data_IF_288591837842
#
_entry.id   IF_288591837842
#
_cell.length_a   1.000
_cell.length_b   1.000
_cell.length_c   1.000
_cell.angle_alpha   90.00
_cell.angle_beta   90.00
_cell.angle_gamma   90.00
#
_symmetry.space_group_name_H-M   'P 1'
#
loop_
_entity.id
_entity.type
_entity.pdbx_description
1 polymer ?
#
# COMPACT_ATOMS: atom_id res chain seq x y z
N UNK A 1 -25.12 39.41 5.30
CA UNK A 1 -24.94 38.63 5.95
C UNK A 1 -25.75 37.64 5.60
N UNK A 2 -25.41 36.27 5.70
CA UNK A 2 -25.89 35.34 5.24
C UNK A 2 -25.13 34.39 6.51
N UNK A 3 -25.61 33.36 7.06
CA UNK A 3 -25.08 32.55 8.38
C UNK A 3 -24.38 31.23 7.51
N UNK A 4 -23.60 31.03 8.28
CA UNK A 4 -22.93 29.77 8.39
C UNK A 4 -23.70 28.52 8.94
N UNK A 5 -23.51 27.38 8.06
CA UNK A 5 -24.36 26.10 8.79
C UNK A 5 -22.62 25.40 8.75
N UNK A 6 -21.78 24.81 9.64
CA UNK A 6 -20.47 23.91 9.63
C UNK A 6 -21.48 22.54 10.44
N UNK A 7 -22.08 22.00 10.52
CA UNK A 7 -22.54 20.73 10.52
C UNK A 7 -21.31 19.61 11.08
N UNK A 8 -20.70 19.50 12.37
CA UNK A 8 -19.68 18.39 12.82
C UNK A 8 -20.63 17.43 13.29
N UNK A 9 -20.17 15.93 13.38
CA UNK A 9 -20.77 14.99 13.76
C UNK A 9 -19.97 14.21 15.06
N UNK A 10 -20.16 14.20 15.86
CA UNK A 10 -19.59 13.46 16.66
C UNK A 10 -20.95 12.73 17.91
N UNK A 11 -20.55 10.97 17.70
CA UNK A 11 -21.24 10.40 18.44
C UNK A 11 -20.02 9.97 19.08
N UNK A 12 -20.12 10.20 20.42
CA UNK A 12 -19.97 9.89 21.88
C UNK A 12 -20.70 8.90 22.11
N UNK A 13 -21.13 7.46 22.58
CA UNK A 13 -21.61 6.49 23.85
C UNK A 13 -20.90 5.87 24.50
N UNK A 14 -20.35 7.13 25.94
CA UNK A 14 -19.83 5.84 26.89
C UNK A 14 -21.19 6.00 27.91
N UNK A 15 -21.39 4.20 27.97
CA UNK A 15 -21.42 4.17 29.33
C UNK A 15 -22.83 3.79 30.10
N UNK A 16 -23.21 2.79 30.34
CA UNK A 16 -24.33 2.54 31.28
C UNK A 16 -23.53 1.14 32.16
N UNK A 17 -23.17 1.57 33.07
CA UNK A 17 -22.60 0.44 34.31
C UNK A 17 -23.94 0.30 34.94
N UNK A 18 -24.27 -0.69 35.52
CA UNK A 18 -25.07 -0.87 36.46
C UNK A 18 -24.46 -1.74 37.12
N UNK A 19 -24.08 -1.43 38.75
CA UNK A 19 -23.34 -2.03 39.71
C UNK A 19 -23.88 -3.71 40.07
N UNK A 20 -23.17 -4.43 40.10
CA UNK A 20 -23.21 -5.63 41.26
C UNK A 20 -22.15 -5.95 41.98
N UNK A 21 -21.96 -5.69 43.15
CA UNK A 21 -20.67 -5.71 44.63
C UNK A 21 -21.28 -7.39 44.40
N UNK A 22 -19.77 -8.08 44.03
CA UNK A 22 -20.05 -9.33 44.92
C UNK A 22 -18.44 -9.76 45.10
N UNK A 23 -18.52 -10.29 46.34
CA UNK A 23 -16.70 -10.68 47.17
C UNK A 23 -16.75 -11.96 47.40
N UNK A 24 -15.62 -12.21 46.38
CA UNK A 24 -14.99 -13.35 47.17
C UNK A 24 -15.53 -14.95 46.12
N UNK A 25 -14.85 -15.95 45.52
CA UNK A 25 -13.35 -16.70 46.10
C UNK A 25 -12.49 -17.03 45.05
N UNK A 26 -11.02 -17.10 45.19
CA UNK A 26 -9.93 -17.12 44.57
C UNK A 26 -10.04 -18.65 44.43
N UNK A 27 -10.01 -19.56 45.03
CA UNK A 27 -9.15 -20.75 45.43
C UNK A 27 -10.38 -21.87 44.40
N UNK A 28 -11.22 -21.82 43.83
CA UNK A 28 -12.65 -22.39 43.53
C UNK A 28 -12.00 -22.10 41.79
N UNK A 29 -12.25 -21.17 41.18
CA UNK A 29 -12.22 -20.49 39.66
C UNK A 29 -10.45 -21.55 38.96
N UNK A 30 -9.71 -21.30 39.94
CA UNK A 30 -8.58 -21.80 39.28
C UNK A 30 -8.16 -23.64 39.08
N UNK A 31 -9.22 -24.11 39.82
CA UNK A 31 -8.71 -25.76 39.42
C UNK A 31 -9.77 -26.57 38.09
N UNK A 32 -11.05 -25.40 38.56
CA UNK A 32 -12.26 -25.43 36.91
C UNK A 32 -12.15 -24.75 36.11
N UNK A 33 -10.95 -23.56 35.87
CA UNK A 33 -10.22 -23.84 34.32
C UNK A 33 -8.83 -24.82 34.07
N UNK A 34 -8.47 -25.16 35.02
CA UNK A 34 -7.21 -26.40 34.84
C UNK A 34 -7.83 -27.23 33.68
N UNK A 35 -8.47 -28.08 34.43
CA UNK A 35 -9.61 -29.22 34.29
C UNK A 35 -10.46 -28.98 33.14
N UNK A 36 -10.84 -27.66 32.43
CA UNK A 36 -11.79 -27.65 31.25
C UNK A 36 -10.28 -27.04 30.30
N UNK A 37 -9.14 -26.81 30.74
CA UNK A 37 -7.87 -26.98 29.06
C UNK A 37 -7.81 -28.39 28.58
N UNK A 38 -7.70 -29.53 29.58
CA UNK A 38 -7.27 -30.50 29.26
C UNK A 38 -8.23 -31.35 28.18
N UNK A 39 -9.59 -31.20 28.81
CA UNK A 39 -10.54 -32.32 28.24
C UNK A 39 -11.52 -31.59 27.36
N UNK A 40 -11.42 -30.54 26.58
CA UNK A 40 -11.77 -29.77 25.86
C UNK A 40 -11.61 -29.65 24.05
N UNK A 41 -11.47 -30.90 23.35
CA UNK A 41 -11.70 -30.43 21.63
C UNK A 41 -9.89 -30.59 21.43
N UNK A 42 -9.79 -32.04 20.73
CA UNK A 42 -9.02 -32.31 19.38
C UNK A 42 -10.82 -32.29 18.90
N UNK A 43 -10.81 -31.61 17.52
CA UNK A 43 -11.07 -31.50 16.07
C UNK A 43 -12.07 -30.24 16.15
N UNK A 44 -11.69 -28.87 15.86
CA UNK A 44 -12.27 -27.99 14.73
C UNK A 44 -11.12 -27.59 14.10
N UNK A 45 -11.47 -27.73 12.84
CA UNK A 45 -10.61 -27.31 11.55
C UNK A 45 -10.95 -26.18 11.01
N UNK A 46 -10.54 -24.70 12.47
CA UNK A 46 -10.61 -23.74 11.60
C UNK A 46 -8.93 -23.83 11.16
N UNK A 47 -8.40 -23.10 10.12
CA UNK A 47 -7.56 -22.75 9.86
C UNK A 47 -7.01 -21.73 10.36
N UNK A 48 -5.59 -22.65 11.29
CA UNK A 48 -4.96 -21.42 12.01
C UNK A 48 -4.48 -20.61 10.60
N UNK A 49 -4.38 -19.31 10.50
CA UNK A 49 -3.66 -18.42 10.14
C UNK A 49 -2.38 -18.41 10.67
N UNK A 50 -1.46 -18.68 9.85
CA UNK A 50 -0.14 -19.56 10.45
C UNK A 50 0.69 -18.18 11.08
N UNK A 51 1.35 -17.99 12.59
CA UNK A 51 1.75 -16.83 13.33
C UNK A 51 3.07 -16.89 12.56
N UNK A 52 3.28 -16.56 11.79
CA UNK A 52 4.90 -16.56 10.99
C UNK A 52 4.68 -15.32 9.75
N UNK A 53 5.41 -14.50 10.05
CA UNK A 53 5.71 -13.15 8.85
C UNK A 53 5.58 -13.65 7.90
N UNK A 54 5.05 -13.11 6.75
CA UNK A 54 4.81 -12.91 5.52
C UNK A 54 5.59 -12.19 4.48
N UNK A 55 5.78 -12.26 3.61
CA UNK A 55 6.25 -11.63 2.54
C UNK A 55 5.49 -11.01 1.32
N UNK A 56 5.84 -9.78 1.53
CA UNK A 56 4.40 -8.93 0.11
C UNK A 56 4.96 -7.91 -0.78
N UNK A 57 4.63 -8.77 -2.23
CA UNK A 57 5.34 -7.73 -3.20
C UNK A 57 4.85 -7.23 -4.13
N UNK A 58 4.70 -5.65 -4.26
CA UNK A 58 4.14 -5.27 -5.10
C UNK A 58 5.33 -4.12 -6.25
N UNK A 59 5.19 -5.37 -7.49
CA UNK A 59 6.35 -4.84 -8.64
C UNK A 59 5.04 -4.05 -9.75
N UNK A 60 5.69 -3.00 -9.68
CA UNK A 60 5.21 -1.92 -10.48
C UNK A 60 6.28 -1.26 -11.69
N UNK A 61 6.34 -1.65 -12.97
CA UNK A 61 6.97 -1.24 -13.73
C UNK A 61 6.51 -0.74 -15.39
N UNK A 62 6.56 0.43 -15.55
CA UNK A 62 6.14 1.24 -16.23
C UNK A 62 6.71 1.05 -18.00
N UNK A 63 7.56 0.95 -18.20
CA UNK A 63 8.67 0.76 -19.14
C UNK A 63 8.40 1.34 -21.05
N UNK A 64 6.89 1.69 -21.08
CA UNK A 64 6.28 1.80 -22.20
C UNK A 64 5.18 2.57 -22.28
N UNK A 65 5.14 3.56 -23.02
CA UNK A 65 3.72 5.26 -22.52
C UNK A 65 3.56 4.98 -23.59
N UNK A 66 2.17 5.40 -23.75
CA UNK A 66 1.37 5.26 -24.51
C UNK A 66 1.55 6.94 -25.32
N UNK A 67 1.43 7.01 -26.64
CA UNK A 67 1.79 7.73 -27.58
C UNK A 67 3.01 8.47 -27.59
N UNK A 68 3.98 8.24 -27.11
CA UNK A 68 5.20 8.87 -26.45
C UNK A 68 6.44 7.41 -26.36
N UNK A 69 6.69 6.78 -27.73
CA UNK A 69 7.56 6.51 -27.86
C UNK A 69 9.04 5.98 -27.46
N UNK A 70 9.52 7.27 -27.76
CA UNK A 70 10.72 8.00 -27.55
C UNK A 70 10.90 8.12 -26.16
N UNK A 71 10.27 7.95 -25.30
CA UNK A 71 9.92 7.76 -23.57
C UNK A 71 9.99 6.23 -23.30
N UNK A 72 10.16 4.95 -24.04
CA UNK A 72 10.25 3.99 -23.68
C UNK A 72 11.49 3.41 -23.12
N UNK A 73 11.09 2.81 -22.09
CA UNK A 73 12.61 2.41 -21.32
C UNK A 73 12.28 0.64 -21.14
N UNK A 74 12.37 -0.30 -22.08
CA UNK A 74 12.14 -1.54 -22.14
C UNK A 74 12.70 -2.52 -21.22
N UNK A 75 14.27 -2.20 -20.88
CA UNK A 75 14.98 -2.55 -19.54
C UNK A 75 14.52 -2.27 -18.38
N UNK A 76 13.36 -1.54 -17.96
CA UNK A 76 12.18 -1.49 -16.90
C UNK A 76 11.90 -2.83 -16.36
N UNK A 77 11.41 -3.00 -17.75
CA UNK A 77 10.07 -4.36 -17.53
C UNK A 77 10.99 -5.66 -17.55
N UNK A 78 12.36 -5.71 -17.97
CA UNK A 78 13.29 -6.67 -18.25
C UNK A 78 14.09 -6.64 -16.75
N UNK A 79 14.39 -5.40 -15.96
CA UNK A 79 14.45 -5.67 -14.42
C UNK A 79 13.65 -6.08 -13.70
N UNK A 80 11.83 -5.64 -14.09
CA UNK A 80 11.15 -5.73 -13.07
C UNK A 80 10.49 -7.51 -13.59
N UNK A 81 10.87 -8.69 -14.29
CA UNK A 81 10.55 -9.76 -14.62
C UNK A 81 11.58 -10.56 -14.09
N UNK A 82 12.65 -10.25 -13.62
CA UNK A 82 14.03 -10.65 -13.13
C UNK A 82 13.71 -10.48 -11.56
N UNK A 83 13.37 -9.68 -10.95
CA UNK A 83 13.36 -9.15 -9.93
C UNK A 83 12.03 -10.20 -9.80
N UNK A 84 11.15 -10.30 -9.73
CA UNK A 84 9.96 -11.15 -10.07
C UNK A 84 10.41 -12.60 -9.84
N UNK A 85 11.14 -13.12 -10.69
CA UNK A 85 11.64 -14.79 -10.78
C UNK A 85 13.00 -14.42 -9.41
N UNK A 86 13.36 -13.68 -8.94
CA UNK A 86 14.53 -13.89 -7.88
C UNK A 86 13.90 -14.12 -6.98
N UNK A 87 12.72 -13.22 -6.11
CA UNK A 87 12.03 -13.54 -4.76
C UNK A 87 11.62 -14.53 -4.36
N UNK A 88 11.21 -15.52 -5.42
CA UNK A 88 10.90 -17.01 -4.91
C UNK A 88 11.72 -17.78 -4.65
N UNK A 89 13.24 -17.61 -4.79
CA UNK A 89 14.38 -18.26 -5.24
C UNK A 89 15.15 -18.33 -3.22
N UNK A 90 14.45 -17.32 -2.26
CA UNK A 90 14.24 -17.25 -1.32
C UNK A 90 13.20 -18.07 -0.18
N UNK A 91 12.99 -19.16 0.76
CA UNK A 91 11.83 -19.40 1.10
C UNK A 91 10.83 -18.91 1.81
N UNK A 92 11.26 -17.56 2.07
CA UNK A 92 10.45 -16.18 2.25
C UNK A 92 9.35 -15.55 1.34
N UNK A 93 9.95 -15.91 0.43
CA UNK A 93 8.82 -14.92 -0.59
C UNK A 93 7.68 -16.52 -1.34
N UNK A 94 6.68 -16.08 -1.24
CA UNK A 94 5.79 -17.12 -1.96
C UNK A 94 5.20 -16.23 -2.96
N UNK A 95 5.10 -16.91 -4.27
CA UNK A 95 4.93 -16.42 -5.88
C UNK A 95 3.28 -15.76 -5.95
N UNK A 96 2.43 -16.55 -4.85
CA UNK A 96 1.07 -15.55 -4.57
C UNK A 96 0.96 -14.45 -3.78
N UNK A 97 1.86 -13.67 -3.15
CA UNK A 97 2.10 -12.69 -2.76
C UNK A 97 3.00 -12.03 -3.72
N UNK A 98 2.62 -11.93 -4.50
CA UNK A 98 3.67 -10.88 -5.67
C UNK A 98 3.06 -10.66 -6.82
N UNK A 99 1.93 -9.35 -6.37
CA UNK A 99 1.48 -9.04 -7.78
C UNK A 99 2.49 -7.96 -8.03
N UNK A 100 2.26 -8.05 -9.68
CA UNK A 100 2.86 -7.56 -10.87
C UNK A 100 2.02 -6.23 -11.77
N UNK A 101 2.55 -5.35 -11.70
CA UNK A 101 1.99 -4.52 -12.62
C UNK A 101 2.84 -3.60 -13.89
N UNK A 102 2.98 -4.05 -15.23
CA UNK A 102 3.69 -3.72 -15.86
C UNK A 102 3.36 -3.02 -17.75
N UNK A 103 3.93 -2.75 -18.02
CA UNK A 103 3.08 -2.17 -19.44
C UNK A 103 2.52 -1.52 -19.62
N UNK A 104 1.25 -1.58 -20.24
CA UNK A 104 0.32 -1.23 -20.91
C UNK A 104 -0.63 -1.13 -19.01
N UNK A 105 -0.30 -1.83 -18.01
CA UNK A 105 -1.41 -1.93 -17.37
C UNK A 105 -1.10 -1.28 -16.25
N UNK A 106 0.20 -0.40 -16.17
CA UNK A 106 0.91 0.47 -15.29
C UNK A 106 0.15 1.84 -15.40
N UNK A 107 -1.01 2.02 -15.14
CA UNK A 107 -1.77 3.28 -15.25
C UNK A 107 -2.22 3.10 -13.80
N UNK A 108 -2.52 4.67 -13.47
CA UNK A 108 -3.36 5.09 -11.93
C UNK A 108 -4.31 4.54 -11.36
N UNK A 109 -4.90 3.99 -11.80
CA UNK A 109 -6.27 3.46 -11.14
C UNK A 109 -5.23 1.94 -10.70
N UNK A 110 -4.90 1.31 -11.45
CA UNK A 110 -4.12 -0.18 -11.23
C UNK A 110 -2.95 -0.07 -10.12
N UNK A 111 -2.43 0.98 -10.62
CA UNK A 111 -1.27 1.11 -9.21
C UNK A 111 -1.65 1.28 -8.10
N UNK A 112 -3.12 2.23 -7.96
CA UNK A 112 -3.40 2.26 -6.55
C UNK A 112 -4.38 1.18 -6.40
N UNK A 113 -4.70 0.44 -7.38
CA UNK A 113 -5.01 -0.88 -6.95
C UNK A 113 -4.35 -2.10 -6.54
N UNK A 114 -2.87 -1.62 -6.63
CA UNK A 114 -2.00 -2.15 -6.40
C UNK A 114 -1.62 -2.16 -5.27
N UNK A 115 -1.64 -0.71 -4.81
CA UNK A 115 -1.62 -0.11 -3.27
C UNK A 115 -2.17 -0.41 -2.08
N UNK A 116 -3.96 -0.53 -2.56
CA UNK A 116 -4.88 -1.23 -1.69
C UNK A 116 -4.53 -2.73 -1.73
N UNK A 117 -4.36 -3.24 -2.50
CA UNK A 117 -4.40 -4.65 -2.41
C UNK A 117 -3.43 -5.16 -1.46
N UNK A 118 -2.35 -4.31 -1.49
CA UNK A 118 -0.97 -4.70 -0.64
C UNK A 118 -1.46 -4.49 0.90
N UNK A 119 -1.71 -3.53 1.13
CA UNK A 119 -2.74 -3.22 2.49
C UNK A 119 -3.77 -3.77 3.14
N UNK A 120 -4.18 -4.76 2.02
CA UNK A 120 -5.76 -5.76 2.33
C UNK A 120 -4.51 -6.84 3.44
N UNK A 121 -3.53 -6.92 2.38
CA UNK A 121 -2.81 -8.92 2.38
C UNK A 121 -2.05 -8.49 3.50
N UNK A 122 -1.17 -7.49 3.53
CA UNK A 122 0.00 -7.53 4.70
C UNK A 122 -1.41 -7.26 6.41
N UNK A 123 0.00 -7.75 7.31
CA UNK A 123 -0.41 -6.99 8.31
C UNK A 123 1.02 -6.93 9.27
N UNK A 124 0.75 -6.43 10.34
CA UNK A 124 1.52 -5.75 11.38
C UNK A 124 3.14 -6.73 11.76
N UNK A 125 3.19 -7.89 11.36
CA UNK A 125 4.27 -8.77 11.69
C UNK A 125 4.81 -8.84 10.26
N UNK A 126 4.04 -8.44 8.81
CA UNK A 126 4.75 -8.75 7.53
C UNK A 126 6.18 -7.88 7.22
N UNK A 127 6.33 -8.42 6.22
CA UNK A 127 7.38 -7.71 5.22
C UNK A 127 6.68 -7.14 3.67
N UNK A 128 6.49 -5.73 3.74
CA UNK A 128 6.33 -5.09 2.44
C UNK A 128 7.00 -5.07 1.01
N UNK A 129 7.37 -5.53 0.39
CA UNK A 129 8.29 -4.76 -0.74
C UNK A 129 7.81 -4.47 -1.46
N UNK A 130 8.05 -2.71 -2.29
CA UNK A 130 7.42 -2.02 -2.93
C UNK A 130 8.64 -1.56 -4.06
N UNK A 131 8.69 -2.19 -5.34
CA UNK A 131 9.67 -1.89 -6.13
C UNK A 131 8.66 -1.23 -7.31
N UNK A 132 9.24 0.20 -7.77
CA UNK A 132 8.58 0.69 -8.99
C UNK A 132 9.69 1.44 -9.79
N UNK A 133 9.57 1.38 -11.06
CA UNK A 133 10.48 2.00 -11.95
C UNK A 133 9.52 2.22 -13.05
N UNK A 134 10.01 3.82 -13.08
CA UNK A 134 9.04 4.54 -14.25
C UNK A 134 9.87 5.84 -14.62
N UNK A 135 10.10 7.01 -15.23
CA UNK A 135 10.17 7.83 -15.36
C UNK A 135 9.92 8.99 -14.08
N UNK A 136 10.72 9.72 -13.44
CA UNK A 136 10.58 10.41 -12.81
C UNK A 136 10.84 12.30 -12.88
N UNK A 137 9.89 12.89 -12.80
CA UNK A 137 9.89 14.54 -13.61
C UNK A 137 9.16 15.18 -12.05
N UNK A 138 10.63 16.60 -12.23
CA UNK A 138 10.19 17.60 -11.34
C UNK A 138 8.27 18.39 -11.90
N UNK A 139 7.13 18.55 -11.09
CA UNK A 139 6.15 19.08 -11.26
C UNK A 139 6.96 20.87 -11.06
N UNK A 140 6.11 21.60 -11.72
CA UNK A 140 6.86 23.11 -11.50
C UNK A 140 5.79 23.63 -10.48
N UNK A 141 4.94 23.22 -9.89
CA UNK A 141 4.29 23.61 -8.28
C UNK A 141 4.15 22.42 -7.53
N UNK A 142 4.92 22.98 -6.64
CA UNK A 142 4.03 21.67 -5.25
C UNK A 142 2.86 22.06 -5.29
N UNK A 143 2.69 20.66 -4.92
CA UNK A 143 0.82 20.30 -4.64
C UNK A 143 0.43 20.46 -2.87
N UNK A 144 -0.36 20.37 -2.79
CA UNK A 144 -0.60 19.90 -0.96
C UNK A 144 -0.35 18.32 -0.59
N UNK A 145 -0.04 18.14 0.05
CA UNK A 145 0.95 19.25 1.41
C UNK A 145 2.10 19.99 0.65
N UNK A 146 2.13 21.29 0.84
CA UNK A 146 3.36 21.97 0.75
C UNK A 146 4.60 21.53 1.63
N UNK A 147 5.21 20.51 0.91
CA UNK A 147 6.64 20.44 1.83
C UNK A 147 7.77 20.13 1.50
N UNK A 148 7.74 20.72 -0.08
CA UNK A 148 9.01 21.15 -0.45
C UNK A 148 9.77 22.34 -0.68
N UNK A 149 11.54 21.91 0.15
CA UNK A 149 11.55 23.08 -0.06
C UNK A 149 12.17 24.30 -1.47
N UNK A 150 11.91 23.32 -2.27
CA UNK A 150 12.09 24.29 -3.72
C UNK A 150 11.01 24.79 -4.53
N UNK A 151 9.73 24.04 -3.60
CA UNK A 151 8.47 24.47 -4.20
C UNK A 151 8.30 23.66 -5.16
N UNK A 152 8.59 22.33 -5.64
CA UNK A 152 8.44 21.29 -7.02
C UNK A 152 7.69 19.89 -6.16
N UNK A 153 7.13 19.40 -6.20
CA UNK A 153 6.84 18.17 -6.22
C UNK A 153 7.58 17.02 -7.40
N UNK A 154 7.81 15.95 -6.55
CA UNK A 154 8.16 14.88 -7.69
C UNK A 154 7.34 14.07 -8.19
N UNK A 155 7.35 13.66 -9.41
CA UNK A 155 5.83 12.62 -9.60
C UNK A 155 6.76 11.47 -10.97
N UNK A 156 5.82 10.91 -10.89
CA UNK A 156 6.51 9.48 -11.49
C UNK A 156 5.80 9.32 -12.70
N UNK A 157 5.92 9.17 -13.93
CA UNK A 157 5.18 9.20 -14.94
C UNK A 157 4.12 7.51 -14.75
N UNK A 158 3.17 7.24 -15.22
CA UNK A 158 2.32 6.18 -15.45
C UNK A 158 2.22 6.09 -16.98
N UNK A 159 1.70 4.74 -17.74
CA UNK A 159 1.50 4.68 -19.16
C UNK A 159 1.40 5.97 -19.60
N UNK A 160 -0.31 6.60 -19.32
CA UNK A 160 -0.57 7.53 -19.55
C UNK A 160 0.11 9.35 -19.22
N UNK A 161 1.45 8.94 -18.47
CA UNK A 161 1.71 9.90 -18.07
C UNK A 161 2.59 11.10 -18.63
N UNK A 162 2.49 10.66 -20.15
CA UNK A 162 3.32 11.90 -20.64
C UNK A 162 1.31 12.11 -22.08
N UNK A 163 1.41 13.73 -22.07
CA UNK A 163 0.83 14.08 -23.19
C UNK A 163 1.48 13.67 -24.59
N UNK A 164 0.53 13.70 -25.60
CA UNK A 164 0.94 12.92 -27.01
C UNK A 164 1.67 14.32 -27.65
N UNK A 165 2.16 15.22 -27.34
CA UNK A 165 2.69 16.70 -27.57
C UNK A 165 3.89 16.80 -27.24
N UNK A 166 4.48 16.77 -28.48
CA UNK A 166 6.31 17.68 -28.09
C UNK A 166 6.21 18.95 -27.28
N UNK A 167 7.26 19.03 -26.17
CA UNK A 167 7.52 19.92 -25.49
C UNK A 167 8.53 20.63 -26.28
N UNK A 168 8.05 22.38 -26.75
CA UNK A 168 9.03 22.90 -27.60
C UNK A 168 9.82 23.86 -26.52
N UNK A 169 10.34 23.48 -25.69
CA UNK A 169 11.23 23.76 -24.62
C UNK A 169 12.17 22.68 -23.69
N UNK A 170 11.62 21.51 -23.91
CA UNK A 170 12.80 20.18 -23.42
C UNK A 170 12.86 18.99 -24.41
N UNK A 171 13.11 18.22 -24.62
CA UNK A 171 13.61 16.92 -25.25
C UNK A 171 11.94 15.99 -24.43
N UNK A 172 11.77 16.18 -23.35
CA UNK A 172 10.61 15.30 -22.63
C UNK A 172 9.28 15.86 -22.70
N UNK A 173 8.59 15.13 -23.30
CA UNK A 173 6.87 15.26 -23.68
C UNK A 173 6.73 16.22 -22.35
N UNK A 174 5.37 17.03 -22.34
CA UNK A 174 4.72 17.40 -21.08
C UNK A 174 4.13 16.18 -19.88
N UNK A 175 4.37 16.42 -19.06
CA UNK A 175 3.03 15.57 -18.57
C UNK A 175 1.76 16.19 -18.05
N UNK A 176 1.28 14.89 -17.94
CA UNK A 176 0.33 14.20 -18.15
C UNK A 176 -0.80 14.66 -16.83
N UNK A 177 -1.16 15.49 -16.02
CA UNK A 177 -1.86 15.94 -14.91
C UNK A 177 -2.68 14.44 -14.07
N UNK A 178 -3.01 13.92 -14.96
CA UNK A 178 -4.30 13.07 -14.97
C UNK A 178 -4.13 11.78 -14.72
N UNK A 179 -2.40 11.38 -15.11
CA UNK A 179 -2.03 10.35 -15.40
C UNK A 179 -0.63 10.00 -14.67
N UNK A 180 -0.22 10.97 -13.68
CA UNK A 180 0.62 10.76 -12.86
C UNK A 180 0.83 10.21 -11.38
N UNK A 181 1.74 10.17 -10.71
CA UNK A 181 1.84 9.74 -9.38
C UNK A 181 2.84 10.40 -8.73
N UNK A 182 2.31 10.97 -7.78
CA UNK A 182 3.02 11.91 -7.38
C UNK A 182 3.69 11.44 -5.67
N UNK A 183 4.79 11.69 -5.16
CA UNK A 183 5.62 11.23 -4.08
C UNK A 183 4.62 11.29 -2.89
N UNK A 184 3.75 12.65 -2.84
CA UNK A 184 2.85 12.35 -1.59
C UNK A 184 1.72 11.34 -1.74
N UNK A 185 1.23 11.17 -3.09
CA UNK A 185 0.04 9.90 -2.97
C UNK A 185 0.69 8.72 -2.80
N UNK A 186 2.30 8.51 -3.25
CA UNK A 186 2.75 7.38 -3.03
C UNK A 186 3.32 7.34 -1.01
N UNK A 187 3.53 8.49 -0.87
CA UNK A 187 3.76 8.80 0.72
C UNK A 187 2.33 8.27 1.29
N UNK A 188 1.24 8.57 0.95
CA UNK A 188 -0.24 8.37 1.64
C UNK A 188 -0.11 7.13 1.34
N UNK A 189 -0.04 6.31 0.51
CA UNK A 189 -0.07 4.52 0.49
C UNK A 189 0.45 3.64 1.44
N UNK A 190 1.86 4.35 1.43
CA UNK A 190 2.91 3.76 2.22
C UNK A 190 2.61 3.93 3.78
N UNK A 191 2.33 5.12 4.51
CA UNK A 191 1.20 5.21 5.70
C UNK A 191 0.44 4.80 5.86
N UNK A 192 -0.39 4.07 5.27
CA UNK A 192 -1.63 2.97 5.53
C UNK A 192 -0.76 1.54 5.79
N UNK A 193 -0.10 1.10 5.13
CA UNK A 193 0.08 -0.36 5.41
C UNK A 193 0.89 -0.24 6.83
N UNK A 194 0.49 -1.43 7.65
CA UNK A 194 0.55 -1.89 9.28
C UNK A 194 1.92 -2.51 9.47
N UNK A 195 2.34 -3.21 8.33
CA UNK A 195 4.07 -3.70 7.74
C UNK A 195 4.97 -2.80 8.63
N UNK A 196 5.30 -3.91 9.46
CA UNK A 196 6.67 -2.82 10.31
C UNK A 196 8.24 -3.03 9.83
N UNK A 197 7.93 -3.91 8.21
CA UNK A 197 9.13 -3.76 7.56
C UNK A 197 8.46 -3.43 5.89
N UNK A 198 8.56 -1.93 6.04
CA UNK A 198 8.52 -1.47 4.52
C UNK A 198 9.93 -1.77 3.92
N UNK A 199 9.59 -2.40 2.91
CA UNK A 199 11.52 -1.87 1.64
C UNK A 199 10.67 -0.90 0.74
N UNK A 200 11.30 0.02 0.14
CA UNK A 200 10.84 0.95 -1.38
C UNK A 200 12.18 0.68 -2.47
#
# INVERSE_FOLDING_TARGET
MKRMLIAAFCISILLSLSGGTSTVDVGKYVVDTQLKEIQGNESAGGNIAGSGTEYWALIVAVGVYANNPDMDRPSMLVESEKLRKMLPVSSNWNESHIKVIEGENATVPNIIEGFRWLDKMEDEDDISLIYLTTHGFPILFDLPPFDEADGMDEALATYRGFLPFPNPWSWEPLANPFAIITDDEINFFLNRLESKGIAL
#
